data_IF_341127252043
#
_entry.id   IF_341127252043
#
_cell.length_a   1.000
_cell.length_b   1.000
_cell.length_c   1.000
_cell.angle_alpha   90.00
_cell.angle_beta   90.00
_cell.angle_gamma   90.00
#
_symmetry.space_group_name_H-M   'P 1'
#
loop_
_entity.id
_entity.type
_entity.pdbx_description
1 polymer ?
#
# COMPACT_ATOMS: atom_id res chain seq x y z
N UNK A 1 2.67 14.39 0.93
CA UNK A 1 3.86 14.48 0.16
C UNK A 1 4.99 13.56 0.11
N UNK A 2 5.61 13.27 -1.12
CA UNK A 2 6.68 12.13 -1.89
C UNK A 2 7.14 11.86 -0.28
N UNK A 3 7.64 13.20 0.65
CA UNK A 3 8.44 12.51 1.99
C UNK A 3 7.57 12.27 3.19
N UNK A 4 6.69 12.92 3.09
CA UNK A 4 5.54 12.23 4.38
C UNK A 4 5.13 10.46 4.07
N UNK A 5 4.58 10.49 3.28
CA UNK A 5 4.22 9.08 3.42
C UNK A 5 5.40 8.18 3.21
N UNK A 6 6.63 8.14 2.77
CA UNK A 6 8.15 7.90 2.40
C UNK A 6 8.80 7.53 4.27
N UNK A 7 8.50 8.59 5.16
CA UNK A 7 8.71 9.10 6.32
C UNK A 7 7.93 7.85 7.34
N UNK A 8 6.89 8.09 7.15
CA UNK A 8 5.45 7.04 7.75
C UNK A 8 5.81 5.42 7.86
N UNK A 9 6.07 4.99 6.48
CA UNK A 9 6.31 3.82 6.24
C UNK A 9 7.66 3.20 6.40
N UNK A 10 8.80 4.30 6.60
CA UNK A 10 10.54 3.98 7.57
C UNK A 10 10.06 3.70 8.94
N UNK A 11 9.15 4.41 9.54
CA UNK A 11 8.66 4.42 10.97
C UNK A 11 8.31 3.07 11.21
N UNK A 12 7.16 2.73 10.20
CA UNK A 12 5.83 1.58 10.53
C UNK A 12 6.98 0.36 10.26
N UNK A 13 7.98 0.34 9.51
CA UNK A 13 9.23 -0.80 9.23
C UNK A 13 9.86 -0.99 10.09
N UNK A 14 10.37 -0.11 10.99
CA UNK A 14 11.77 -0.19 11.93
C UNK A 14 10.75 -0.69 13.29
N UNK A 15 9.18 0.00 13.49
CA UNK A 15 9.05 -0.41 14.53
C UNK A 15 8.18 -2.09 14.61
N UNK A 16 7.43 -2.00 13.52
CA UNK A 16 7.25 -3.63 13.09
C UNK A 16 8.52 -4.62 13.24
N UNK A 17 9.74 -4.39 12.70
CA UNK A 17 10.82 -5.67 12.12
C UNK A 17 11.78 -5.07 13.88
N UNK A 18 11.28 -4.42 14.49
CA UNK A 18 12.03 -4.50 16.33
C UNK A 18 11.03 -5.39 16.98
N UNK A 19 9.32 -5.26 16.72
CA UNK A 19 8.66 -6.44 17.14
C UNK A 19 8.43 -7.54 17.17
N UNK A 20 9.42 -8.11 15.79
CA UNK A 20 9.45 -9.19 15.82
C UNK A 20 8.58 -9.47 14.21
N UNK A 21 7.83 -8.51 13.25
CA UNK A 21 6.67 -8.85 11.97
C UNK A 21 7.47 -8.62 11.15
N UNK A 22 7.82 -9.43 10.20
CA UNK A 22 7.99 -9.70 8.77
C UNK A 22 7.10 -8.21 8.37
N UNK A 23 7.92 -7.09 7.67
CA UNK A 23 7.37 -6.50 7.08
C UNK A 23 8.11 -6.20 5.47
N UNK A 24 7.33 -5.56 4.05
CA UNK A 24 7.79 -5.68 3.43
C UNK A 24 7.81 -3.78 2.96
N UNK A 25 8.11 -3.40 2.53
CA UNK A 25 8.21 -1.59 1.68
C UNK A 25 7.84 -2.49 0.15
N UNK A 26 6.39 -1.47 0.01
CA UNK A 26 5.74 -1.17 -1.11
C UNK A 26 6.37 0.60 -1.67
N UNK A 27 6.75 0.98 -2.90
CA UNK A 27 7.12 1.73 -3.61
C UNK A 27 5.87 1.67 -4.46
N UNK A 28 5.24 3.14 -4.82
CA UNK A 28 3.94 2.96 -5.80
C UNK A 28 3.74 4.72 -6.07
N UNK A 29 2.83 4.31 -7.19
CA UNK A 29 2.18 5.21 -7.75
C UNK A 29 0.83 5.57 -6.88
N UNK A 30 0.50 7.01 -6.47
CA UNK A 30 -0.57 7.30 -6.03
C UNK A 30 -1.32 8.53 -7.10
N UNK A 31 -2.59 8.45 -7.57
CA UNK A 31 -2.70 9.68 -8.32
C UNK A 31 -4.28 9.79 -8.72
N UNK A 32 -4.84 10.59 -8.86
CA UNK A 32 -6.48 10.58 -9.23
C UNK A 32 -6.58 9.78 -10.48
N UNK A 33 -5.95 9.91 -11.13
CA UNK A 33 -5.92 9.61 -12.54
C UNK A 33 -6.02 8.03 -12.97
N UNK A 34 -5.49 7.52 -11.52
CA UNK A 34 -5.87 5.87 -11.64
C UNK A 34 -7.24 5.29 -11.66
N UNK A 35 -8.03 6.43 -11.16
CA UNK A 35 -9.46 6.00 -11.42
C UNK A 35 -9.45 6.15 -13.19
N UNK A 36 -9.05 6.51 -14.05
CA UNK A 36 -8.96 6.54 -15.05
C UNK A 36 -8.56 5.07 -16.17
N UNK A 37 -9.09 4.32 -16.68
CA UNK A 37 -8.46 2.97 -16.83
C UNK A 37 -7.38 3.19 -18.08
N UNK A 38 -7.55 4.23 -18.76
CA UNK A 38 -6.63 4.62 -20.19
C UNK A 38 -5.13 5.37 -19.35
N UNK A 39 -4.67 5.72 -18.11
CA UNK A 39 -3.95 6.28 -17.30
C UNK A 39 -3.65 5.05 -16.62
N UNK A 40 -4.30 4.28 -16.13
CA UNK A 40 -4.26 2.90 -15.11
C UNK A 40 -2.91 2.12 -15.96
N UNK A 41 -3.46 1.64 -17.77
CA UNK A 41 -2.82 1.18 -18.49
C UNK A 41 -1.37 1.85 -18.74
N UNK A 42 -1.35 3.05 -19.04
CA UNK A 42 0.00 3.75 -19.07
C UNK A 42 0.95 3.74 -17.80
N UNK A 43 0.56 3.57 -16.73
CA UNK A 43 1.30 3.58 -15.10
C UNK A 43 1.47 2.65 -15.26
N UNK A 44 0.63 1.45 -15.64
CA UNK A 44 1.14 -0.13 -15.34
C UNK A 44 2.36 -0.29 -15.58
N UNK A 45 2.23 -0.06 -16.87
CA UNK A 45 3.91 -0.39 -18.02
C UNK A 45 4.81 0.20 -17.89
N UNK A 46 4.74 1.61 -16.90
CA UNK A 46 6.09 2.29 -16.58
C UNK A 46 6.38 1.03 -15.16
N UNK A 47 5.52 0.89 -14.48
CA UNK A 47 5.43 -0.02 -13.01
C UNK A 47 6.09 -1.35 -13.11
N UNK A 48 5.54 -2.07 -13.90
CA UNK A 48 5.99 -3.37 -14.31
C UNK A 48 7.43 -3.04 -14.99
N UNK A 49 8.20 -1.88 -15.58
CA UNK A 49 9.45 -1.98 -16.19
C UNK A 49 10.41 -1.66 -15.00
N UNK A 50 9.79 -1.44 -13.79
CA UNK A 50 10.97 -1.22 -12.51
C UNK A 50 11.08 -2.71 -11.61
N UNK A 51 12.15 -2.39 -12.56
CA UNK A 51 12.74 -3.86 -10.94
C UNK A 51 14.08 -3.62 -9.78
N UNK A 52 14.16 -2.32 -9.59
CA UNK A 52 14.54 -1.97 -8.18
C UNK A 52 13.83 -0.90 -7.82
N UNK A 53 13.87 -0.45 -6.74
CA UNK A 53 13.86 0.66 -5.95
C UNK A 53 14.35 2.34 -6.41
N UNK A 54 15.77 2.26 -6.51
CA UNK A 54 16.25 3.16 -7.06
C UNK A 54 15.85 4.25 -8.09
N UNK A 55 14.99 3.60 -8.98
CA UNK A 55 14.69 4.13 -10.12
C UNK A 55 13.48 4.52 -10.66
N UNK A 56 12.65 5.47 -10.28
CA UNK A 56 11.65 6.10 -10.00
C UNK A 56 11.18 7.37 -9.96
N UNK A 57 11.92 8.28 -11.06
CA UNK A 57 10.73 10.05 -10.87
C UNK A 57 9.58 9.31 -11.35
N UNK A 58 9.08 9.06 -10.48
CA UNK A 58 7.44 9.10 -10.57
C UNK A 58 6.43 8.35 -9.26
N UNK A 59 7.50 7.11 -8.65
CA UNK A 59 6.80 6.61 -7.52
C UNK A 59 6.53 7.64 -6.46
N UNK A 60 5.63 8.31 -6.05
CA UNK A 60 5.12 9.19 -5.04
C UNK A 60 4.30 9.03 -3.95
N UNK A 61 3.81 7.45 -3.79
CA UNK A 61 3.54 7.10 -2.47
C UNK A 61 4.41 6.10 -2.32
N UNK A 62 4.21 5.69 -0.77
CA UNK A 62 4.68 4.20 -0.04
C UNK A 62 3.67 3.83 0.85
N UNK A 63 3.53 2.87 1.18
CA UNK A 63 3.73 2.01 2.65
C UNK A 63 4.41 0.57 2.63
N UNK A 64 3.27 -0.07 3.99
CA UNK A 64 4.24 -1.46 4.26
C UNK A 64 2.88 -2.22 4.17
N UNK A 65 3.39 -3.55 3.31
CA UNK A 65 3.04 -4.79 3.94
C UNK A 65 3.70 -5.63 5.15
N UNK A 66 2.65 -6.31 5.75
CA UNK A 66 2.83 -7.20 7.29
C UNK A 66 2.41 -8.38 6.86
N UNK A 67 3.30 -9.22 7.66
CA UNK A 67 2.92 -11.13 7.38
C UNK A 67 2.27 -11.39 8.68
N UNK A 68 0.76 -11.69 8.91
CA UNK A 68 -0.14 -11.74 9.97
C UNK A 68 -0.26 -13.36 9.84
N UNK A 69 -0.12 -14.27 10.67
CA UNK A 69 -1.02 -15.81 10.50
C UNK A 69 -0.06 -16.42 9.16
N UNK A 70 0.93 -16.17 8.77
CA UNK A 70 1.27 -16.96 7.37
C UNK A 70 1.00 -16.06 6.01
N UNK A 71 0.01 -15.24 6.32
CA UNK A 71 -0.52 -14.19 5.24
C UNK A 71 0.13 -12.77 4.94
N UNK A 72 0.49 -12.29 3.84
CA UNK A 72 0.68 -11.03 3.53
C UNK A 72 -0.68 -9.70 3.93
N UNK A 73 -0.77 -8.46 3.62
CA UNK A 73 -1.86 -7.83 4.48
C UNK A 73 -0.91 -6.27 4.19
N UNK A 74 -1.43 -5.19 2.84
CA UNK A 74 -1.73 -4.14 2.61
C UNK A 74 -1.86 -3.06 4.26
N UNK A 75 -0.53 -2.07 4.09
CA UNK A 75 -0.65 -1.22 5.36
C UNK A 75 -0.62 0.19 5.46
N UNK A 76 -1.39 0.86 4.73
CA UNK A 76 -1.05 2.45 4.60
C UNK A 76 -1.19 3.13 5.70
N UNK A 77 -0.66 3.64 6.74
CA UNK A 77 -0.52 4.43 7.81
C UNK A 77 -0.99 5.42 7.23
N UNK A 78 -0.60 6.30 5.96
CA UNK A 78 -0.70 8.00 5.91
C UNK A 78 -2.17 8.31 5.30
N UNK A 79 -2.35 7.14 4.57
CA UNK A 79 -3.71 7.33 4.14
C UNK A 79 -4.91 6.96 5.28
N UNK A 80 -4.48 6.04 6.60
CA UNK A 80 -5.51 5.54 7.09
C UNK A 80 -5.90 7.33 8.35
N UNK A 81 -4.53 7.68 8.59
CA UNK A 81 -4.58 8.99 9.42
C UNK A 81 -5.44 10.76 8.12
N UNK A 82 -5.15 10.18 6.79
CA UNK A 82 -5.76 11.43 6.28
C UNK A 82 -6.86 11.27 5.70
N UNK A 83 -7.72 9.88 5.74
CA UNK A 83 -8.91 9.78 5.33
C UNK A 83 -10.12 9.54 6.38
N UNK A 84 -9.20 9.07 7.69
CA UNK A 84 -9.65 9.01 8.86
C UNK A 84 -10.89 10.21 8.95
N UNK A 85 -10.46 11.19 8.77
CA UNK A 85 -11.37 12.48 8.84
C UNK A 85 -12.40 12.28 7.73
N UNK A 86 -12.43 11.90 7.02
CA UNK A 86 -13.56 12.35 5.65
C UNK A 86 -14.23 10.87 5.76
N UNK A 87 -14.42 9.55 6.35
CA UNK A 87 -15.37 8.23 6.06
C UNK A 87 -15.43 7.82 7.29
N UNK A 88 -16.41 6.53 7.47
CA UNK A 88 -16.95 6.37 8.46
C UNK A 88 -16.40 5.14 9.18
N UNK A 89 -15.10 4.55 8.32
CA UNK A 89 -14.12 3.62 8.48
C UNK A 89 -12.65 3.74 8.21
N UNK A 90 -12.45 3.93 9.92
CA UNK A 90 -11.23 4.30 10.61
C UNK A 90 -10.01 2.79 10.37
N UNK A 91 -10.16 1.76 9.14
CA UNK A 91 -9.61 0.87 9.01
C UNK A 91 -9.41 0.79 7.83
N UNK A 92 -9.94 1.40 6.43
CA UNK A 92 -10.02 1.21 5.50
C UNK A 92 -8.41 0.82 4.70
N UNK A 93 -7.82 1.21 5.70
CA UNK A 93 -6.47 1.09 5.29
C UNK A 93 -5.22 0.25 5.77
N UNK A 94 -6.13 -0.48 6.63
CA UNK A 94 -5.13 -1.41 7.68
C UNK A 94 -5.92 -3.26 7.72
N UNK A 95 -4.12 -3.66 7.36
CA UNK A 95 -4.73 -4.85 6.66
C UNK A 95 -5.42 -5.40 5.85
N UNK A 96 -5.06 -4.78 4.22
CA UNK A 96 -5.88 -5.38 3.42
C UNK A 96 -5.39 -5.68 2.09
N UNK A 97 -6.00 -6.63 1.17
CA UNK A 97 -5.83 -7.20 0.39
C UNK A 97 -5.19 -6.25 -1.06
N UNK A 98 -4.72 -7.10 -1.95
CA UNK A 98 -4.33 -6.56 -3.46
C UNK A 98 -5.28 -5.77 -4.11
N UNK A 99 -6.77 -6.48 -3.85
CA UNK A 99 -7.69 -6.04 -4.73
C UNK A 99 -8.24 -4.84 -4.31
N UNK A 100 -8.54 -4.54 -2.57
CA UNK A 100 -8.96 -3.24 -2.28
C UNK A 100 -8.02 -2.24 -2.57
N UNK A 101 -6.72 -2.46 -2.07
CA UNK A 101 -5.52 -1.11 -3.30
C UNK A 101 -5.90 -0.99 -4.23
N UNK A 102 -6.15 -1.96 -5.03
CA UNK A 102 -5.97 -1.90 -6.53
C UNK A 102 -6.99 -1.05 -6.89
N UNK A 103 -8.66 -1.51 -6.52
CA UNK A 103 -9.91 -1.28 -6.85
C UNK A 103 -10.81 -0.86 -5.99
N UNK A 104 -10.47 -0.64 -4.99
CA UNK A 104 -10.66 0.61 -3.44
C UNK A 104 -10.56 1.92 -3.67
N UNK A 105 -11.28 2.90 -2.46
CA UNK A 105 -10.91 4.00 -2.28
C UNK A 105 -9.35 4.46 -2.44
N UNK A 106 -8.80 5.15 -3.37
CA UNK A 106 -7.83 5.88 -3.59
C UNK A 106 -7.21 4.56 -4.44
N UNK A 107 -7.38 3.93 -5.29
CA UNK A 107 -6.60 3.42 -6.01
C UNK A 107 -4.90 3.61 -6.45
N UNK A 108 -4.48 2.18 -6.33
CA UNK A 108 -3.05 2.82 -6.44
C UNK A 108 -2.47 1.67 -7.54
N UNK A 109 -1.24 1.68 -7.55
CA UNK A 109 -0.27 0.56 -8.41
C UNK A 109 0.75 0.26 -7.94
N UNK A 110 1.74 -0.92 -7.66
CA UNK A 110 3.03 -0.81 -7.54
C UNK A 110 3.98 -1.33 -8.09
N UNK A 111 5.06 -1.89 -7.78
CA UNK A 111 5.85 -2.83 -8.23
C UNK A 111 5.58 -3.94 -7.76
N UNK A 112 4.99 -5.19 -8.21
CA UNK A 112 4.48 -6.61 -7.22
C UNK A 112 6.04 -7.07 -7.37
N UNK A 113 6.61 -7.54 -8.20
CA UNK A 113 7.85 -7.94 -8.04
C UNK A 113 8.57 -8.09 -6.64
N UNK A 114 8.49 -6.53 -5.93
CA UNK A 114 9.46 -6.36 -4.66
C UNK A 114 8.44 -6.82 -3.80
N UNK A 115 7.26 -7.31 -4.05
CA UNK A 115 6.15 -7.70 -2.75
C UNK A 115 5.94 -9.18 -2.48
N UNK A 116 4.88 -9.33 -1.70
CA UNK A 116 4.07 -10.63 -1.58
C UNK A 116 2.71 -10.28 -1.91
N UNK A 117 1.36 -11.14 -2.31
CA UNK A 117 0.20 -11.09 -3.10
C UNK A 117 -0.59 -11.35 -1.32
N UNK A 118 -0.90 -10.03 -1.21
CA UNK A 118 -2.11 -9.72 -0.27
C UNK A 118 -3.50 -10.54 -0.42
N UNK A 119 -4.14 -11.87 -0.80
CA UNK A 119 -5.29 -12.16 -1.06
C UNK A 119 -6.80 -12.31 -0.59
N UNK A 120 -6.88 -11.45 0.90
CA UNK A 120 -7.72 -11.16 1.39
C UNK A 120 -7.39 -9.81 2.35
N UNK A 121 -9.06 -9.52 3.03
CA UNK A 121 -8.89 -8.47 4.07
C UNK A 121 -8.46 -9.18 5.17
N UNK A 122 -8.07 -8.47 6.28
CA UNK A 122 -8.37 -9.18 7.34
C UNK A 122 -9.32 -9.13 7.55
N UNK A 123 -9.96 -10.14 8.25
CA UNK A 123 -11.17 -10.39 9.09
C UNK A 123 -10.69 -10.10 11.07
N UNK A 124 -11.55 -9.01 11.41
CA UNK A 124 -11.33 -8.72 12.41
C UNK A 124 -12.16 -9.97 13.19
N UNK A 125 -11.57 -10.61 13.99
CA UNK A 125 -12.20 -11.64 14.91
C UNK A 125 -13.47 -10.94 15.49
N UNK A 126 -14.47 -11.44 15.47
CA UNK A 126 -15.94 -11.08 16.13
C UNK A 126 -16.61 -9.86 15.62
N UNK A 127 -16.44 -9.72 14.23
CA UNK A 127 -17.75 -8.71 13.38
C UNK A 127 -18.11 -9.91 12.34
N UNK A 128 -19.59 -10.14 12.88
CA UNK A 128 -20.05 -10.89 11.75
C UNK A 128 -21.10 -9.73 11.25
#
# INVERSE_FOLDING_TARGET
GKGVCEAYAVAFSRLAERSGLETKWVSSIYTPLLARPEYRQRFQVNIDSYKTRSKVNGLNHAWNQVKIDGKWYNLDVYHGDYYDELKSDRYYFFLKSDETFENGIAPRIWIKDLTYRANEDYKLLGKI
#
